data_IF_479634835918
#
_entry.id   IF_479634835918
#
_cell.length_a   1.000
_cell.length_b   1.000
_cell.length_c   1.000
_cell.angle_alpha   90.00
_cell.angle_beta   90.00
_cell.angle_gamma   90.00
#
_symmetry.space_group_name_H-M   'P 1'
#
loop_
_entity.id
_entity.type
_entity.pdbx_description
1 polymer ?
#
# COMPACT_ATOMS: atom_id res chain seq x y z
N UNK A 1 9.08 14.33 -8.72
CA UNK A 1 8.50 13.91 -9.21
C UNK A 1 8.96 12.26 -9.65
N UNK A 2 10.60 12.42 -9.97
CA UNK A 2 11.22 11.15 -10.04
C UNK A 2 11.24 10.10 -8.68
N UNK A 3 11.08 10.63 -7.04
CA UNK A 3 11.23 10.07 -6.12
C UNK A 3 9.89 9.70 -5.75
N UNK A 4 8.90 10.39 -6.06
CA UNK A 4 7.22 10.20 -5.93
C UNK A 4 7.28 8.69 -7.04
N UNK A 5 7.54 8.69 -8.20
CA UNK A 5 6.94 7.56 -9.27
C UNK A 5 8.00 6.69 -8.98
N UNK A 6 8.90 6.77 -8.16
CA UNK A 6 9.79 5.59 -7.53
C UNK A 6 8.78 4.69 -6.57
N UNK A 7 8.32 5.62 -5.15
CA UNK A 7 7.47 4.82 -4.69
C UNK A 7 6.39 4.38 -4.57
N UNK A 8 5.78 4.87 -5.81
CA UNK A 8 4.29 4.64 -6.38
C UNK A 8 4.54 2.94 -7.11
N UNK A 9 5.77 3.30 -8.02
CA UNK A 9 6.49 1.68 -8.91
C UNK A 9 6.61 0.35 -7.64
N UNK A 10 7.72 1.35 -6.21
CA UNK A 10 7.77 0.20 -5.56
C UNK A 10 6.65 -0.34 -4.69
N UNK A 11 5.70 0.43 -4.29
CA UNK A 11 4.36 -0.02 -3.69
C UNK A 11 3.93 -1.08 -4.90
N UNK A 12 3.21 -0.56 -5.97
CA UNK A 12 2.96 -1.31 -6.94
C UNK A 12 3.05 -2.68 -7.12
N UNK A 13 5.11 -3.00 -7.62
CA UNK A 13 5.64 -3.89 -7.45
C UNK A 13 5.27 -5.18 -6.21
N UNK A 14 5.25 -4.35 -5.06
CA UNK A 14 5.28 -4.81 -3.52
C UNK A 14 3.59 -6.30 -3.79
N UNK A 15 2.93 -4.91 -4.05
CA UNK A 15 1.45 -5.46 -3.94
C UNK A 15 1.28 -6.60 -5.41
N UNK A 16 1.68 -6.20 -6.11
CA UNK A 16 1.74 -7.55 -7.34
C UNK A 16 2.35 -8.91 -6.97
N UNK A 17 4.08 -8.53 -5.74
CA UNK A 17 4.30 -9.57 -5.02
C UNK A 17 3.11 -10.53 -4.16
N UNK A 18 2.96 -9.76 -3.30
CA UNK A 18 1.67 -10.27 -2.49
C UNK A 18 0.59 -10.87 -3.15
N UNK A 19 0.19 -10.97 -4.70
CA UNK A 19 -0.81 -11.41 -4.75
C UNK A 19 -0.43 -12.43 -5.92
N UNK A 20 1.03 -12.56 -6.27
CA UNK A 20 2.01 -13.53 -7.10
C UNK A 20 1.30 -12.92 -8.45
N UNK A 21 0.98 -12.03 -9.01
CA UNK A 21 0.75 -11.63 -10.02
C UNK A 21 2.27 -10.86 -11.23
N UNK A 22 2.88 -11.68 -12.29
CA UNK A 22 3.31 -10.80 -12.98
C UNK A 22 3.09 -9.41 -13.53
N UNK A 23 1.95 -9.66 -13.70
CA UNK A 23 1.90 -8.59 -14.99
C UNK A 23 0.58 -7.90 -14.65
N UNK A 24 0.11 -6.76 -15.13
CA UNK A 24 -1.26 -5.72 -14.55
C UNK A 24 -2.11 -6.43 -15.21
N UNK A 25 -2.15 -6.80 -16.14
CA UNK A 25 -3.43 -7.90 -16.88
C UNK A 25 -3.84 -9.19 -15.28
N UNK A 26 -2.50 -9.71 -15.32
CA UNK A 26 -2.52 -10.73 -14.15
C UNK A 26 -3.41 -10.20 -12.73
N UNK A 27 -2.66 -8.60 -12.28
CA UNK A 27 -3.28 -8.19 -11.49
C UNK A 27 -5.22 -7.93 -11.55
N UNK A 28 -5.59 -7.33 -12.51
CA UNK A 28 -6.58 -6.52 -12.44
C UNK A 28 -7.38 -8.38 -12.66
N UNK A 29 -7.19 -9.48 -13.40
CA UNK A 29 -8.18 -10.75 -13.18
C UNK A 29 -8.15 -11.59 -12.13
N UNK A 30 -7.03 -11.73 -11.37
CA UNK A 30 -6.68 -12.93 -10.32
C UNK A 30 -6.36 -11.80 -8.85
N UNK A 31 -6.28 -10.49 -8.87
CA UNK A 31 -6.47 -9.57 -7.87
C UNK A 31 -7.92 -9.94 -7.07
N UNK A 32 -8.07 -10.57 -5.40
CA UNK A 32 -9.11 -10.65 -5.13
C UNK A 32 -9.05 -9.20 -4.02
N UNK A 33 -10.59 -8.35 -3.61
CA UNK A 33 -10.74 -8.05 -2.53
C UNK A 33 -11.57 -8.69 -1.45
N UNK A 34 -11.26 -7.82 -0.12
CA UNK A 34 -12.53 -8.38 0.76
C UNK A 34 -12.77 -7.01 1.84
N UNK A 35 -13.90 -6.80 1.93
CA UNK A 35 -14.89 -6.36 2.56
C UNK A 35 -14.28 -6.08 3.97
N UNK A 36 -13.51 -4.38 4.58
CA UNK A 36 -13.50 -4.45 5.65
C UNK A 36 -14.11 -3.32 6.75
N UNK A 37 -13.86 -3.59 7.98
CA UNK A 37 -14.37 -2.66 8.82
C UNK A 37 -13.65 -1.59 8.96
N UNK A 38 -14.66 -0.34 9.61
CA UNK A 38 -13.75 0.81 9.73
C UNK A 38 -12.68 0.78 11.06
N UNK A 39 -13.02 -0.41 11.96
CA UNK A 39 -11.57 -1.08 13.15
C UNK A 39 -10.42 -1.45 12.47
N UNK A 40 -10.55 -2.26 11.15
CA UNK A 40 -9.73 -3.09 10.50
C UNK A 40 -9.06 -1.81 9.73
N UNK A 41 -9.47 -0.90 9.50
CA UNK A 41 -9.10 0.12 8.42
C UNK A 41 -8.15 1.29 9.35
N UNK A 42 -8.81 1.21 10.69
CA UNK A 42 -7.76 1.71 11.94
C UNK A 42 -6.24 0.94 12.02
N UNK A 43 -6.77 -0.57 12.20
CA UNK A 43 -5.66 -1.58 12.22
C UNK A 43 -4.27 -1.29 11.18
N UNK A 44 -4.92 -0.90 9.60
CA UNK A 44 -4.52 -1.20 8.52
C UNK A 44 -3.23 0.48 8.43
N UNK A 45 -3.29 1.00 9.39
CA UNK A 45 -2.66 2.27 8.86
C UNK A 45 -2.01 1.98 10.75
N UNK A 46 -0.23 2.74 10.28
CA UNK A 46 -0.05 2.77 12.10
C UNK A 46 -0.55 3.03 13.23
N UNK A 47 -1.28 2.44 14.08
CA UNK A 47 -1.30 3.01 15.36
C UNK A 47 -1.07 2.52 16.52
N UNK A 48 -1.28 3.40 17.49
CA UNK A 48 -1.02 3.40 18.98
C UNK A 48 0.63 3.20 18.62
N UNK A 49 1.71 4.35 18.27
CA UNK A 49 3.05 5.05 18.17
C UNK A 49 2.75 6.28 17.83
N UNK A 50 4.06 7.15 17.99
CA UNK A 50 4.20 7.98 17.91
C UNK A 50 5.61 8.11 16.41
N UNK A 51 5.35 8.90 15.13
CA UNK A 51 6.08 8.51 14.46
C UNK A 51 7.27 9.75 14.70
N UNK A 52 8.70 9.49 15.05
CA UNK A 52 9.67 10.51 15.13
C UNK A 52 10.30 10.66 13.60
N UNK A 53 10.00 9.75 12.67
CA UNK A 53 10.55 10.52 11.26
C UNK A 53 9.93 10.32 10.12
N UNK A 54 9.97 10.97 9.18
CA UNK A 54 9.22 10.80 7.84
C UNK A 54 9.70 9.12 7.25
N UNK A 55 8.65 8.96 6.76
CA UNK A 55 8.91 7.78 5.61
C UNK A 55 8.28 8.23 4.28
N UNK A 56 9.07 7.94 3.32
CA UNK A 56 8.97 8.32 2.08
C UNK A 56 7.67 7.96 0.76
N UNK A 57 7.30 7.15 1.59
CA UNK A 57 5.88 6.77 0.87
C UNK A 57 4.52 6.83 1.99
N UNK A 58 4.60 7.24 2.84
CA UNK A 58 3.73 7.21 3.92
C UNK A 58 3.32 8.21 4.90
N UNK A 59 2.27 9.51 4.78
CA UNK A 59 1.87 10.53 5.39
C UNK A 59 0.36 10.48 5.78
N UNK A 60 0.32 10.83 7.07
CA UNK A 60 -0.90 11.04 7.59
C UNK A 60 -1.12 12.79 6.87
N UNK A 61 -2.24 12.67 5.99
CA UNK A 61 -3.01 13.91 5.82
C UNK A 61 -3.11 14.92 6.89
N UNK A 62 -3.37 16.21 7.65
CA UNK A 62 -3.47 16.99 8.30
C UNK A 62 -5.26 16.80 8.53
#
# INVERSE_FOLDING_TARGET
VEDTVFQLMGGLRSGMGYCGTSTIEELKENGRFVKISAAALRESHPHDIHITKEAPNYSVDE
#
